data_IF_235113030669
#
_entry.id   IF_235113030669
#
_cell.length_a   1.000
_cell.length_b   1.000
_cell.length_c   1.000
_cell.angle_alpha   90.00
_cell.angle_beta   90.00
_cell.angle_gamma   90.00
#
_symmetry.space_group_name_H-M   'P 1'
#
loop_
_entity.id
_entity.type
_entity.pdbx_description
1 polymer ?
#
# COMPACT_ATOMS: atom_id res chain seq x y z
N UNK A 1 -4.39 17.91 -19.10
CA UNK A 1 -5.50 16.60 -18.43
C UNK A 1 -6.43 16.72 -18.23
N UNK A 2 -7.98 16.98 -18.18
CA UNK A 2 -9.21 16.84 -17.37
C UNK A 2 -9.11 15.87 -16.08
N UNK A 3 -8.47 16.45 -14.99
CA UNK A 3 -8.42 15.27 -13.97
C UNK A 3 -9.71 15.13 -13.59
N UNK A 4 -10.49 13.94 -13.61
CA UNK A 4 -11.91 13.38 -13.61
C UNK A 4 -12.47 12.55 -12.63
N UNK A 5 -13.71 11.97 -12.21
CA UNK A 5 -13.50 11.32 -11.52
C UNK A 5 -13.46 9.91 -11.61
N UNK A 6 -13.22 8.77 -10.97
CA UNK A 6 -12.62 7.59 -11.26
C UNK A 6 -13.60 7.21 -12.46
N UNK A 7 -13.40 6.82 -13.76
CA UNK A 7 -13.95 6.44 -14.88
C UNK A 7 -14.89 5.60 -14.60
N UNK A 8 -15.79 5.63 -15.33
CA UNK A 8 -17.37 4.39 -15.26
C UNK A 8 -16.74 2.99 -15.43
N UNK A 9 -16.18 3.08 -16.84
CA UNK A 9 -15.41 2.10 -17.45
C UNK A 9 -14.33 1.16 -16.25
N UNK A 10 -13.58 1.98 -15.38
CA UNK A 10 -12.94 1.16 -14.47
C UNK A 10 -13.99 0.87 -13.47
N UNK A 11 -15.01 1.79 -12.76
CA UNK A 11 -15.71 1.31 -11.78
C UNK A 11 -16.34 0.24 -12.02
N UNK A 12 -16.65 -0.15 -13.14
CA UNK A 12 -17.36 -1.56 -13.57
C UNK A 12 -16.24 -1.96 -13.72
N UNK A 13 -15.06 -2.46 -14.20
CA UNK A 13 -13.98 -3.38 -14.05
C UNK A 13 -13.59 -3.76 -12.69
N UNK A 14 -13.42 -2.75 -11.83
CA UNK A 14 -13.64 -2.94 -10.22
C UNK A 14 -14.19 -4.11 -9.93
N UNK A 15 -15.77 -4.15 -10.07
CA UNK A 15 -16.28 -4.84 -9.58
C UNK A 15 -16.32 -6.51 -10.18
N UNK A 16 -15.39 -6.74 -10.62
CA UNK A 16 -15.18 -8.00 -11.32
C UNK A 16 -14.30 -8.39 -10.63
N UNK A 17 -14.11 -9.62 -10.36
CA UNK A 17 -13.11 -10.49 -8.94
C UNK A 17 -11.94 -10.80 -9.93
N UNK A 18 -11.87 -10.96 -11.18
CA UNK A 18 -10.73 -11.51 -12.02
C UNK A 18 -9.90 -9.85 -12.23
N UNK A 19 -10.42 -8.76 -12.03
CA UNK A 19 -9.68 -7.59 -11.91
C UNK A 19 -8.66 -7.30 -11.11
N UNK A 20 -9.23 -7.49 -9.66
CA UNK A 20 -7.86 -7.81 -8.62
C UNK A 20 -7.29 -8.82 -8.64
N UNK A 21 -7.20 -9.65 -9.31
CA UNK A 21 -6.76 -10.67 -9.23
C UNK A 21 -5.35 -10.09 -10.49
N UNK A 22 -5.75 -9.78 -11.11
CA UNK A 22 -4.55 -8.97 -12.76
C UNK A 22 -3.94 -7.90 -11.88
N UNK A 23 -5.07 -7.15 -11.20
CA UNK A 23 -3.92 -6.01 -10.92
C UNK A 23 -3.21 -6.07 -9.76
N UNK A 24 -3.33 -6.70 -8.76
CA UNK A 24 -2.51 -7.49 -7.97
C UNK A 24 -2.17 -8.78 -7.67
N UNK A 25 -1.82 -9.23 -9.38
CA UNK A 25 -1.05 -10.51 -9.81
C UNK A 25 -1.25 -11.87 -8.64
N UNK A 26 -2.92 -12.14 -7.85
CA UNK A 26 -2.93 -12.77 -7.16
C UNK A 26 -2.78 -14.42 -7.86
N UNK A 27 -3.34 -14.66 -8.81
CA UNK A 27 -2.94 -15.92 -9.78
C UNK A 27 -1.87 -16.36 -10.58
N UNK A 28 -0.97 -15.31 -10.83
CA UNK A 28 0.00 -15.35 -12.30
C UNK A 28 1.41 -15.73 -11.94
N UNK A 29 1.60 -16.72 -11.10
CA UNK A 29 2.99 -17.02 -10.92
C UNK A 29 3.81 -18.30 -11.90
N UNK A 30 2.55 -19.20 -12.06
CA UNK A 30 3.23 -20.36 -13.07
C UNK A 30 2.62 -20.67 -14.57
N UNK A 31 1.36 -20.86 -14.43
CA UNK A 31 0.91 -21.32 -16.12
C UNK A 31 0.08 -20.09 -17.36
N UNK A 32 -0.31 -18.98 -17.05
CA UNK A 32 -0.75 -18.04 -17.37
C UNK A 32 -0.24 -17.16 -18.32
N UNK A 33 0.93 -17.87 -19.31
CA UNK A 33 0.72 -17.62 -20.58
C UNK A 33 -0.37 -16.88 -21.59
N UNK A 34 -1.07 -16.24 -20.98
CA UNK A 34 -2.28 -15.72 -21.84
C UNK A 34 -2.23 -15.07 -23.36
N UNK A 35 -2.47 -16.07 -24.46
CA UNK A 35 -2.44 -15.90 -25.30
C UNK A 35 -2.60 -14.52 -25.62
N UNK A 36 -1.70 -14.30 -26.20
CA UNK A 36 -1.73 -12.20 -26.74
C UNK A 36 -2.61 -12.16 -27.86
N UNK A 37 -4.43 -13.04 -28.18
CA UNK A 37 -5.01 -12.70 -29.09
C UNK A 37 -5.86 -11.84 -28.66
N UNK A 38 -6.31 -11.39 -27.03
CA UNK A 38 -7.49 -11.11 -26.82
C UNK A 38 -6.85 -9.67 -25.80
N UNK A 39 -5.86 -8.75 -26.34
CA UNK A 39 -5.86 -7.51 -25.79
C UNK A 39 -7.06 -6.91 -25.24
N UNK A 40 -7.95 -7.26 -24.22
CA UNK A 40 -8.34 -5.90 -23.45
C UNK A 40 -7.88 -4.70 -23.42
N UNK A 41 -8.63 -3.89 -23.11
CA UNK A 41 -8.67 -2.26 -23.33
C UNK A 41 -7.36 -1.85 -21.69
N UNK A 42 -6.47 -1.22 -22.05
CA UNK A 42 -6.06 0.02 -20.96
C UNK A 42 -7.35 0.49 -20.32
N UNK A 43 -6.58 0.72 -18.83
CA UNK A 43 -7.89 1.39 -17.94
C UNK A 43 -6.86 2.77 -17.55
N UNK A 44 -6.73 3.86 -17.61
CA UNK A 44 -6.31 4.72 -16.57
C UNK A 44 -7.26 5.75 -16.08
N UNK A 45 -6.64 6.03 -15.09
CA UNK A 45 -7.30 7.33 -13.90
C UNK A 45 -6.24 7.69 -13.49
N UNK A 46 -6.31 9.10 -13.36
CA UNK A 46 -5.53 10.21 -12.36
C UNK A 46 -6.38 10.90 -11.28
N UNK A 47 -6.04 11.16 -10.07
CA UNK A 47 -6.82 11.86 -9.18
C UNK A 47 -6.49 13.32 -8.69
N UNK A 48 -7.20 14.32 -7.90
CA UNK A 48 -6.08 15.82 -8.13
C UNK A 48 -6.15 15.44 -6.91
N UNK A 49 -5.07 16.10 -6.46
CA UNK A 49 -4.27 16.05 -4.97
C UNK A 49 -4.40 17.76 -4.60
N UNK A 50 -4.12 18.72 -5.55
CA UNK A 50 -4.37 19.41 -4.85
C UNK A 50 -3.37 20.78 -5.75
N UNK A 51 -3.52 21.94 -6.29
CA UNK A 51 -2.64 22.88 -7.04
C UNK A 51 -2.80 22.26 -8.26
N UNK A 52 -3.40 21.70 -8.91
CA UNK A 52 -3.24 21.02 -10.50
C UNK A 52 -2.56 19.99 -10.18
N UNK A 53 -2.04 19.33 -9.32
CA UNK A 53 -1.43 17.86 -9.31
C UNK A 53 -2.14 16.98 -9.36
N UNK A 54 -1.71 15.73 -10.42
CA UNK A 54 -2.15 14.60 -9.84
C UNK A 54 -1.46 13.11 -10.14
N UNK A 55 -2.13 12.21 -9.30
CA UNK A 55 -1.76 10.67 -9.49
C UNK A 55 -2.52 10.01 -10.29
N UNK A 56 -2.07 8.98 -10.85
CA UNK A 56 -3.05 7.74 -11.41
C UNK A 56 -2.17 6.76 -12.46
N UNK A 57 -2.93 5.52 -12.41
CA UNK A 57 -2.67 4.11 -13.08
C UNK A 57 -2.74 4.11 -14.77
N UNK A 58 -2.02 3.44 -15.57
CA UNK A 58 -2.58 2.90 -16.18
C UNK A 58 -2.52 1.32 -16.42
N UNK A 59 -3.91 0.81 -16.37
CA UNK A 59 -3.90 -0.33 -16.22
C UNK A 59 -3.71 -1.15 -17.50
N UNK A 60 -2.90 -2.12 -18.00
CA UNK A 60 -2.97 -2.65 -19.02
C UNK A 60 -3.47 -3.99 -18.79
N UNK A 61 -4.75 -4.29 -18.94
CA UNK A 61 -5.42 -5.65 -18.61
C UNK A 61 -4.62 -6.49 -19.43
N UNK A 62 -5.36 -8.05 -19.05
CA UNK A 62 -4.49 -9.11 -19.61
C UNK A 62 -3.10 -8.88 -19.73
N UNK A 63 -2.40 -8.21 -20.29
CA UNK A 63 -0.61 -8.17 -20.01
C UNK A 63 -0.05 -8.40 -18.77
N UNK A 64 -0.91 -8.06 -17.62
CA UNK A 64 -0.58 -7.57 -16.31
C UNK A 64 0.17 -6.29 -15.83
N UNK A 65 0.80 -5.20 -17.40
CA UNK A 65 1.59 -4.48 -16.59
C UNK A 65 1.02 -3.31 -16.52
N UNK A 66 1.02 -2.76 -15.58
CA UNK A 66 0.66 -1.22 -15.07
C UNK A 66 1.64 -0.05 -14.67
N UNK A 67 1.54 1.10 -14.79
CA UNK A 67 2.54 1.92 -14.71
C UNK A 67 1.47 3.25 -13.62
N UNK A 68 2.81 3.61 -12.80
CA UNK A 68 2.39 4.80 -12.10
C UNK A 68 3.30 6.19 -12.38
N UNK A 69 1.50 6.82 -12.45
CA UNK A 69 2.14 8.51 -13.30
C UNK A 69 1.37 9.43 -12.74
N UNK A 70 2.82 10.36 -12.55
CA UNK A 70 2.20 11.82 -11.90
C UNK A 70 1.86 12.96 -12.85
N UNK A 71 1.13 13.68 -12.37
CA UNK A 71 1.04 15.42 -13.17
C UNK A 71 1.41 16.36 -12.60
N UNK A 72 2.18 16.99 -13.41
CA UNK A 72 2.55 18.16 -13.06
C UNK A 72 1.71 19.47 -13.50
N UNK A 73 1.21 20.39 -12.35
CA UNK A 73 0.34 21.43 -13.15
C UNK A 73 0.08 22.08 -14.09
N UNK A 74 -0.90 21.81 -14.74
CA UNK A 74 -1.09 22.59 -16.43
C UNK A 74 -0.54 21.08 -17.44
N UNK A 75 0.09 19.78 -17.12
CA UNK A 75 0.40 19.00 -18.09
C UNK A 75 -0.82 17.96 -18.70
N UNK A 76 -0.93 17.50 -19.78
CA UNK A 76 -1.61 16.53 -20.31
C UNK A 76 -0.95 15.15 -20.19
N UNK A 77 0.30 15.08 -20.06
CA UNK A 77 1.07 14.02 -20.18
C UNK A 77 1.43 13.51 -18.73
N UNK A 78 1.38 12.64 -18.42
CA UNK A 78 1.69 11.67 -16.66
C UNK A 78 3.09 11.30 -17.14
N UNK A 79 3.95 11.65 -16.33
CA UNK A 79 5.50 11.14 -15.69
C UNK A 79 5.54 9.69 -15.21
N UNK A 80 6.37 8.68 -15.88
CA UNK A 80 5.95 7.77 -14.91
C UNK A 80 7.06 7.77 -14.13
N UNK A 81 6.64 7.01 -12.82
CA UNK A 81 7.32 6.94 -11.41
C UNK A 81 7.83 5.37 -10.93
N UNK A 82 6.77 4.71 -11.88
CA UNK A 82 6.46 2.86 -11.65
C UNK A 82 6.12 2.21 -12.12
N UNK A 83 6.68 1.03 -12.67
CA UNK A 83 5.90 -0.02 -13.00
C UNK A 83 5.69 -1.57 -12.66
N UNK A 84 4.15 -2.11 -12.94
CA UNK A 84 4.30 -3.64 -12.59
C UNK A 84 4.44 -4.44 -13.34
N UNK A 85 5.00 -5.03 -13.70
CA UNK A 85 5.56 -6.09 -14.56
C UNK A 85 5.60 -7.47 -14.11
N UNK A 86 5.34 -8.60 -15.09
CA UNK A 86 5.32 -10.29 -14.69
C UNK A 86 6.79 -10.74 -14.66
N UNK A 87 8.19 -9.41 -14.71
CA UNK A 87 9.69 -9.99 -14.21
C UNK A 87 9.74 -8.80 -13.16
N UNK A 88 8.89 -7.60 -13.05
CA UNK A 88 9.31 -6.73 -11.62
C UNK A 88 7.85 -6.88 -10.80
N UNK A 89 7.26 -7.75 -9.96
CA UNK A 89 6.06 -7.76 -9.57
C UNK A 89 5.53 -6.89 -8.81
N UNK A 90 6.72 -5.48 -8.06
CA UNK A 90 6.63 -4.98 -7.27
C UNK A 90 7.72 -3.64 -7.20
N UNK A 91 6.32 -2.12 -8.42
CA UNK A 91 7.46 -1.14 -8.91
C UNK A 91 7.69 -0.64 -7.06
N UNK A 92 8.56 -0.07 -6.48
CA UNK A 92 8.62 0.14 -5.58
C UNK A 92 8.78 1.88 -5.06
N UNK A 93 7.61 2.78 -5.39
CA UNK A 93 7.70 3.63 -5.83
C UNK A 93 7.12 4.97 -4.31
N UNK A 94 6.12 4.84 -3.67
CA UNK A 94 5.83 5.20 -2.74
C UNK A 94 5.87 4.55 -1.35
N UNK A 95 6.32 5.25 -0.49
CA UNK A 95 6.25 5.08 1.45
C UNK A 95 4.56 4.80 1.25
N UNK A 96 4.16 3.75 2.70
CA UNK A 96 2.80 4.23 3.46
C UNK A 96 2.09 5.48 3.44
N UNK A 97 3.44 6.23 3.94
CA UNK A 97 2.95 7.87 4.54
C UNK A 97 2.69 8.56 3.34
N UNK A 98 3.37 8.58 1.74
CA UNK A 98 3.00 8.98 1.04
C UNK A 98 2.28 8.78 0.06
N UNK A 99 1.88 7.11 0.05
CA UNK A 99 0.39 6.97 -0.69
C UNK A 99 -0.92 7.23 0.29
N UNK A 100 -0.80 6.77 1.32
CA UNK A 100 -2.52 7.24 2.05
C UNK A 100 -2.35 8.82 2.60
N UNK A 101 -1.25 9.49 2.15
CA UNK A 101 -1.71 11.23 2.06
C UNK A 101 -2.48 11.37 1.20
N UNK A 102 -1.77 11.07 -0.32
CA UNK A 102 -2.06 11.86 -1.39
C UNK A 102 -3.91 10.70 -1.62
N UNK A 103 -3.91 9.80 -0.95
CA UNK A 103 -5.57 9.23 -1.35
C UNK A 103 -6.15 9.65 -0.25
N UNK A 104 -6.08 10.21 0.97
CA UNK A 104 -6.75 11.58 1.65
C UNK A 104 -6.88 12.90 1.13
N UNK A 105 -5.81 13.63 0.57
CA UNK A 105 -5.77 14.49 -0.32
C UNK A 105 -6.50 14.38 -1.64
N UNK A 106 -6.79 13.46 -2.52
CA UNK A 106 -8.02 13.51 -3.36
C UNK A 106 -9.32 13.08 -2.74
N UNK A 107 -9.59 12.43 -1.89
CA UNK A 107 -11.15 12.31 -1.27
C UNK A 107 -11.19 13.64 -0.71
N UNK A 108 -10.43 14.30 -0.37
CA UNK A 108 -11.02 15.76 0.40
C UNK A 108 -11.33 16.55 -1.03
N UNK A 109 -10.60 16.11 -2.40
CA UNK A 109 -10.91 17.31 -3.79
C UNK A 109 -12.28 16.63 -4.16
N UNK A 110 -12.53 15.89 -4.04
CA UNK A 110 -13.73 14.94 -5.26
C UNK A 110 -13.98 14.26 -3.78
N UNK A 111 -15.54 14.64 -3.07
CA UNK A 111 -16.35 14.16 -2.76
C UNK A 111 -16.95 13.06 -3.48
N UNK A 112 -16.90 12.51 -4.74
CA UNK A 112 -17.15 11.01 -5.20
C UNK A 112 -16.23 10.20 -5.29
N UNK A 113 -14.84 10.42 -4.56
CA UNK A 113 -13.67 9.37 -3.97
C UNK A 113 -13.88 9.33 -2.53
N UNK A 114 -13.73 8.10 -2.40
CA UNK A 114 -13.98 7.65 -0.55
C UNK A 114 -12.66 6.83 -0.81
N UNK A 115 -12.29 7.15 0.93
CA UNK A 115 -11.14 6.99 1.29
C UNK A 115 -11.38 6.85 2.76
N UNK A 116 -11.05 5.28 3.03
CA UNK A 116 -10.35 4.49 2.50
C UNK A 116 -11.02 3.67 1.45
N UNK A 117 -10.38 3.37 -0.32
CA UNK A 117 -11.33 2.98 -1.21
C UNK A 117 -10.20 2.67 -2.48
N UNK A 118 -11.00 3.63 -3.60
CA UNK A 118 -10.51 2.80 -4.84
C UNK A 118 -9.05 3.18 -5.10
N UNK A 119 -8.81 4.10 -4.51
CA UNK A 119 -7.40 4.82 -4.64
C UNK A 119 -6.05 4.38 -3.97
N UNK A 120 -7.07 4.29 -2.48
CA UNK A 120 -6.06 2.90 -1.70
C UNK A 120 -5.65 1.63 -2.37
N UNK A 121 -6.94 1.33 -2.79
CA UNK A 121 -6.63 -0.22 -3.40
C UNK A 121 -5.88 -0.23 -4.84
N UNK A 122 -6.09 0.91 -5.93
CA UNK A 122 -5.03 0.83 -7.00
C UNK A 122 -3.57 1.32 -6.45
N UNK A 123 -3.50 1.80 -6.04
CA UNK A 123 -1.88 2.18 -5.67
C UNK A 123 -1.33 1.31 -4.64
N UNK A 124 -1.81 0.74 -3.92
CA UNK A 124 -1.44 -0.70 -3.37
C UNK A 124 -0.23 -1.52 -4.19
N UNK A 125 -0.17 -1.94 -5.52
CA UNK A 125 0.81 -2.71 -6.01
C UNK A 125 2.26 -1.53 -6.07
N UNK A 126 2.11 -0.16 -5.73
CA UNK A 126 3.41 0.57 -5.61
C UNK A 126 3.99 0.92 -4.67
N UNK A 127 3.39 0.24 -3.35
CA UNK A 127 3.66 0.38 -1.91
C UNK A 127 4.91 -0.14 -1.70
N UNK A 128 5.94 0.62 -0.95
CA UNK A 128 7.35 0.19 -1.13
C UNK A 128 7.45 0.24 0.58
N UNK A 129 7.45 -1.34 1.34
CA UNK A 129 7.27 -1.05 2.83
C UNK A 129 8.87 -1.01 2.84
N UNK A 130 9.30 -0.21 4.11
CA UNK A 130 10.28 0.09 4.51
C UNK A 130 10.58 -0.44 5.68
N UNK A 131 9.26 -1.09 6.64
CA UNK A 131 9.45 -1.42 8.11
C UNK A 131 9.10 -0.53 9.08
N UNK A 132 8.77 1.12 8.73
CA UNK A 132 8.46 1.95 9.79
C UNK A 132 7.36 2.37 9.69
N UNK A 133 6.68 1.29 9.23
CA UNK A 133 4.72 1.43 9.22
C UNK A 133 3.86 0.76 9.67
N UNK A 134 3.05 1.59 10.47
CA UNK A 134 2.51 0.86 11.86
C UNK A 134 1.14 -0.09 10.85
N UNK A 135 1.82 -1.41 10.61
CA UNK A 135 0.55 -2.33 10.48
C UNK A 135 -0.87 -2.23 10.76
N UNK A 136 -1.05 -1.47 12.06
CA UNK A 136 -2.44 -1.36 12.99
C UNK A 136 -3.24 -0.81 12.50
N UNK A 137 -2.24 0.64 11.97
CA UNK A 137 -3.04 1.89 10.76
C UNK A 137 -3.31 1.42 9.45
N UNK A 138 -2.12 0.40 9.01
CA UNK A 138 -2.13 0.07 7.09
C UNK A 138 -3.19 -0.79 7.09
N UNK A 139 -3.68 -2.29 8.07
CA UNK A 139 -4.57 -3.31 7.79
C UNK A 139 -5.99 -2.51 7.94
N UNK A 140 -6.36 -1.46 9.25
CA UNK A 140 -8.01 -1.34 8.78
C UNK A 140 -8.31 -0.74 7.34
N UNK A 141 -7.26 0.22 7.04
CA UNK A 141 -7.50 1.14 5.88
C UNK A 141 -7.11 0.16 4.54
N UNK A 142 -6.80 -0.88 4.21
CA UNK A 142 -6.95 -1.92 3.15
C UNK A 142 -7.86 -2.56 3.19
N UNK A 143 -8.29 -3.31 4.38
CA UNK A 143 -9.32 -3.99 5.16
C UNK A 143 -10.34 -3.46 4.29
N UNK A 144 -10.94 -2.06 4.75
CA UNK A 144 -11.68 -1.24 4.34
C UNK A 144 -11.89 -1.00 2.88
N UNK A 145 -10.55 -0.36 2.68
CA UNK A 145 -10.71 -0.34 0.93
C UNK A 145 -10.94 -1.42 -0.34
N UNK A 146 -10.81 -2.74 0.26
CA UNK A 146 -11.24 -3.99 -0.30
C UNK A 146 -12.36 -4.14 -0.36
N UNK A 147 -13.43 -4.18 0.98
CA UNK A 147 -14.56 -3.98 1.26
C UNK A 147 -15.51 -3.32 0.33
N UNK A 148 -14.45 -2.07 -0.20
CA UNK A 148 -15.94 -0.89 -0.80
C UNK A 148 -15.51 -1.51 -2.39
N UNK A 149 -14.25 -1.70 -2.68
CA UNK A 149 -14.60 -1.72 -4.36
C UNK A 149 -14.56 -3.42 -4.77
N UNK A 150 -14.63 -4.57 -3.83
CA UNK A 150 -15.00 -6.03 -4.25
C UNK A 150 -16.23 -6.34 -4.37
N UNK A 151 -16.67 -7.43 -5.43
CA UNK A 151 -17.91 -7.27 -5.44
C UNK A 151 -18.83 -7.52 -5.01
N UNK A 152 -18.24 -8.55 -3.59
CA UNK A 152 -18.82 -9.56 -2.79
C UNK A 152 -18.50 -8.81 -1.27
N UNK A 153 -19.84 -8.03 -0.29
CA UNK A 153 -20.15 -6.82 0.98
C UNK A 153 -19.46 -7.90 2.02
N UNK A 154 -18.59 -7.44 2.22
CA UNK A 154 -17.87 -8.52 3.44
C UNK A 154 -16.24 -9.12 2.99
N UNK A 155 -16.17 -9.29 1.42
CA UNK A 155 -14.31 -9.80 1.23
C UNK A 155 -13.74 -8.44 1.50
N UNK A 156 -13.17 -8.30 2.88
CA UNK A 156 -12.26 -7.15 2.93
C UNK A 156 -10.92 -7.88 2.36
N UNK A 157 -9.70 -7.55 3.08
CA UNK A 157 -8.35 -7.58 2.23
C UNK A 157 -8.38 -9.19 2.09
N UNK A 158 -8.29 -9.97 0.78
CA UNK A 158 -7.85 -11.41 0.90
C UNK A 158 -6.72 -11.75 1.12
N UNK A 159 -6.22 -13.58 1.50
CA UNK A 159 -4.92 -13.99 2.06
C UNK A 159 -4.29 -13.72 1.25
N UNK A 160 -4.06 -13.34 -0.12
CA UNK A 160 -3.12 -13.45 -1.42
C UNK A 160 -2.99 -12.33 -1.09
N UNK A 161 -3.95 -10.98 -1.30
CA UNK A 161 -3.60 -9.71 -0.96
C UNK A 161 -2.98 -9.22 -0.04
N UNK A 162 -3.22 -10.15 1.33
CA UNK A 162 -2.82 -9.94 2.55
C UNK A 162 -1.26 -10.37 2.71
N UNK A 163 -1.22 -11.31 2.06
CA UNK A 163 0.27 -11.74 1.92
C UNK A 163 1.69 -10.49 1.42
N UNK A 164 0.88 -9.96 0.73
CA UNK A 164 1.94 -8.52 0.29
C UNK A 164 2.35 -8.14 1.27
N UNK A 165 1.33 -7.69 2.19
CA UNK A 165 1.20 -6.79 3.60
C UNK A 165 2.26 -7.89 4.20
N UNK A 166 2.39 -9.08 4.30
CA UNK A 166 3.46 -10.29 5.04
C UNK A 166 4.59 -10.12 4.21
N UNK A 167 4.50 -9.26 3.24
CA UNK A 167 6.15 -9.78 2.62
C UNK A 167 7.11 -8.49 2.93
N UNK A 168 8.38 -9.05 3.63
CA UNK A 168 8.99 -8.27 4.42
C UNK A 168 9.92 -7.15 3.41
N UNK A 169 10.30 -6.02 4.11
CA UNK A 169 10.63 -4.90 3.20
C UNK A 169 12.28 -5.79 3.00
N UNK A 170 12.54 -5.49 1.34
CA UNK A 170 13.76 -5.84 0.97
C UNK A 170 14.94 -5.60 2.22
N UNK A 171 15.51 -6.62 2.72
CA UNK A 171 17.18 -6.43 3.30
C UNK A 171 17.59 -4.99 2.55
N UNK A 172 18.05 -4.57 3.30
CA UNK A 172 18.93 -3.62 2.95
C UNK A 172 18.53 -2.10 2.36
N UNK A 173 17.19 -2.25 2.30
CA UNK A 173 16.31 -0.77 1.84
C UNK A 173 16.25 -0.13 3.00
N UNK A 174 17.14 1.26 2.19
CA UNK A 174 17.36 2.60 3.07
C UNK A 174 16.91 3.78 2.25
N UNK A 175 15.83 4.59 3.06
CA UNK A 175 16.04 5.91 2.59
C UNK A 175 16.45 7.12 2.68
N UNK A 176 17.16 7.63 1.75
CA UNK A 176 18.33 8.59 1.47
C UNK A 176 17.98 9.56 1.45
N UNK A 177 18.58 10.52 2.07
CA UNK A 177 17.67 12.58 1.24
C UNK A 177 18.98 12.36 -0.12
N UNK A 178 18.90 13.19 -0.67
CA UNK A 178 19.68 13.69 -1.83
C UNK A 178 19.93 14.72 -1.80
N UNK A 179 21.05 15.78 -2.27
CA UNK A 179 21.79 16.94 -2.48
C UNK A 179 20.58 17.77 -2.75
N UNK A 180 19.59 17.80 -3.68
CA UNK A 180 18.20 18.19 -3.94
C UNK A 180 17.45 18.33 -2.67
N UNK A 181 17.38 17.77 -1.62
CA UNK A 181 16.40 17.33 -0.54
C UNK A 181 15.54 16.62 -1.06
N UNK A 182 15.46 15.39 -2.01
CA UNK A 182 14.23 15.03 -2.22
C UNK A 182 14.66 13.53 -1.65
N UNK A 183 13.55 12.62 -0.98
CA UNK A 183 13.72 11.71 -0.65
C UNK A 183 14.18 10.10 -2.09
N UNK A 184 15.02 9.73 -1.67
CA UNK A 184 15.60 8.37 -2.75
C UNK A 184 15.58 7.02 -2.04
N UNK A 185 15.07 6.18 -2.51
CA UNK A 185 15.88 5.09 -1.95
C UNK A 185 16.88 4.25 -2.32
N UNK A 186 17.80 3.08 -1.56
CA UNK A 186 18.83 2.44 -1.54
C UNK A 186 18.55 0.85 -1.39
N UNK A 187 19.43 -0.10 -1.85
CA UNK A 187 18.74 -1.54 -1.38
C UNK A 187 20.17 -1.92 -1.66
N UNK A 188 20.87 -2.23 -0.69
CA UNK A 188 22.05 -3.22 -0.45
C UNK A 188 22.19 -4.38 -0.61
N UNK A 189 20.46 -5.40 -0.71
CA UNK A 189 20.47 -6.32 -0.46
C UNK A 189 19.97 -7.16 -2.02
N UNK A 190 19.65 -8.37 -2.01
CA UNK A 190 19.01 -8.94 -2.63
C UNK A 190 17.66 -9.39 -2.70
N UNK A 191 16.31 -9.36 -3.27
CA UNK A 191 16.97 -9.20 -4.52
C UNK A 191 16.95 -7.34 -4.75
N UNK A 192 17.79 -6.83 -5.94
CA UNK A 192 17.98 -5.65 -6.20
C UNK A 192 16.22 -4.95 -5.92
N UNK A 193 16.45 -3.74 -5.33
CA UNK A 193 14.59 -2.75 -5.80
C UNK A 193 14.73 -2.62 -6.76
N UNK A 194 13.28 -3.00 -7.70
CA UNK A 194 12.99 -3.05 -8.70
C UNK A 194 12.30 -0.67 -8.67
N UNK A 195 13.06 0.16 -7.97
CA UNK A 195 12.37 1.12 -8.02
C UNK A 195 13.14 2.09 -8.63
N UNK A 196 12.81 3.17 -9.53
CA UNK A 196 13.41 4.05 -10.09
C UNK A 196 13.64 5.16 -9.31
N UNK A 197 12.87 5.57 -8.22
CA UNK A 197 13.66 6.42 -7.20
C UNK A 197 14.88 6.54 -6.36
N UNK A 198 15.77 6.07 -7.31
CA UNK A 198 17.47 5.62 -6.74
C UNK A 198 17.64 7.31 -6.89
N UNK A 199 19.45 7.47 -5.38
CA UNK A 199 19.89 8.50 -5.56
C UNK A 199 20.86 9.05 -6.89
N UNK A 200 20.69 8.16 -7.73
CA UNK A 200 21.34 8.30 -9.21
C UNK A 200 20.63 8.36 -10.46
N UNK A 201 19.38 8.02 -10.06
CA UNK A 201 18.27 8.32 -10.77
C UNK A 201 18.23 9.62 -11.59
N UNK A 202 18.77 9.87 -12.99
CA UNK A 202 18.31 11.02 -13.63
C UNK A 202 17.46 11.75 -14.13
N UNK A 203 16.65 10.33 -14.47
CA UNK A 203 14.82 10.57 -15.14
C UNK A 203 14.14 10.24 -14.44
N UNK A 204 13.98 9.83 -12.77
CA UNK A 204 12.72 10.42 -11.91
C UNK A 204 12.53 11.73 -11.82
N UNK A 205 11.39 11.86 -11.82
CA UNK A 205 10.79 13.41 -11.62
C UNK A 205 10.97 13.86 -10.46
N UNK A 206 11.81 14.02 -9.41
CA UNK A 206 11.77 13.83 -8.10
C UNK A 206 10.85 15.44 -7.72
N UNK A 207 10.94 16.36 -8.98
CA UNK A 207 10.66 17.93 -8.40
C UNK A 207 9.04 17.82 -8.77
N UNK A 208 8.44 17.11 -9.39
CA UNK A 208 7.42 16.86 -9.27
C UNK A 208 6.60 15.86 -8.60
N UNK A 209 7.24 15.18 -8.13
CA UNK A 209 6.88 14.13 -7.07
C UNK A 209 6.89 15.04 -6.03
N UNK A 210 7.57 15.66 -5.22
CA UNK A 210 7.79 16.51 -4.17
C UNK A 210 6.51 17.49 -3.92
N UNK A 211 6.53 18.57 -5.46
CA UNK A 211 5.52 19.27 -5.82
C UNK A 211 3.98 18.85 -5.49
N UNK A 212 3.62 16.93 -5.91
CA UNK A 212 2.69 16.95 -5.95
C UNK A 212 2.21 16.17 -4.01
N UNK A 213 3.71 16.31 -3.31
CA UNK A 213 3.56 15.89 -1.89
C UNK A 213 3.21 16.84 -1.12
N UNK A 214 3.84 18.00 -1.69
CA UNK A 214 3.29 19.43 -1.21
C UNK A 214 2.16 20.03 -0.96
N UNK A 215 1.25 19.40 -2.59
CA UNK A 215 -0.02 19.91 -2.54
C UNK A 215 -0.85 18.84 -2.04
N UNK A 216 -0.25 17.99 -1.77
CA UNK A 216 -1.19 17.06 -0.85
C UNK A 216 -1.82 17.43 0.25
N UNK A 217 -0.47 17.87 0.96
CA UNK A 217 -0.36 18.07 2.37
C UNK A 217 -1.15 19.38 2.30
N UNK A 218 -0.83 20.21 1.55
CA UNK A 218 -1.55 21.80 1.69
C UNK A 218 -2.62 21.98 1.55
N UNK A 219 -3.78 20.68 1.05
CA UNK A 219 -5.11 19.78 0.12
C UNK A 219 -5.43 19.65 1.96
N UNK A 220 -4.74 19.02 2.91
CA UNK A 220 -4.91 17.83 3.61
C UNK A 220 -4.81 19.20 5.09
N UNK A 221 -4.20 20.26 4.93
CA UNK A 221 -3.55 21.28 6.27
C UNK A 221 -4.77 22.40 5.79
N UNK A 222 -4.90 22.11 5.00
CA UNK A 222 -6.28 23.33 4.49
C UNK A 222 -7.93 23.22 5.33
N UNK A 223 -7.93 21.80 6.06
CA UNK A 223 -9.11 21.34 6.30
C UNK A 223 -8.89 21.78 7.84
N UNK A 224 -7.62 21.16 8.41
CA UNK A 224 -7.28 20.89 9.31
C UNK A 224 -7.33 22.80 10.10
N UNK A 225 -7.14 23.80 9.00
CA UNK A 225 -7.19 24.99 9.33
C UNK A 225 -8.29 25.72 8.88
N UNK A 226 -9.44 24.94 8.87
CA UNK A 226 -10.49 25.73 8.66
C UNK A 226 -11.40 26.71 10.19
N UNK A 227 -11.63 27.70 9.64
CA UNK A 227 -11.89 28.84 10.75
C UNK A 227 -12.84 27.67 11.93
N UNK A 228 -13.93 27.41 11.45
CA UNK A 228 -15.07 26.52 12.49
C UNK A 228 -13.84 25.30 13.53
N UNK A 229 -12.88 24.86 13.14
CA UNK A 229 -12.40 24.01 14.23
C UNK A 229 -11.25 25.17 15.36
N UNK A 230 -11.11 26.21 15.02
CA UNK A 230 -11.03 27.06 16.17
C UNK A 230 -11.86 27.42 17.25
N UNK A 231 -13.53 26.98 16.92
CA UNK A 231 -14.33 26.82 18.00
C UNK A 231 -14.33 26.40 19.20
N UNK A 232 -14.36 26.56 20.63
CA UNK A 232 -14.16 25.71 21.46
C UNK A 232 -14.95 24.57 21.91
N UNK A 233 -16.28 24.44 21.25
CA UNK A 233 -17.41 23.55 21.33
C UNK A 233 -17.07 22.62 20.73
N UNK A 234 -16.67 23.00 19.18
CA UNK A 234 -15.83 21.66 17.83
C UNK A 234 -14.74 21.04 18.64
N UNK A 235 -14.00 21.92 19.12
CA UNK A 235 -12.26 20.99 19.78
C UNK A 235 -12.46 20.74 20.79
N UNK A 236 -14.18 20.71 21.99
CA UNK A 236 -14.08 19.77 22.75
C UNK A 236 -14.81 18.66 22.20
N UNK A 237 -15.76 18.91 21.78
CA UNK A 237 -16.42 17.66 20.79
C UNK A 237 -15.26 16.70 19.79
N UNK A 238 -14.38 17.24 19.10
CA UNK A 238 -13.08 16.46 18.56
C UNK A 238 -12.38 15.55 19.97
N UNK A 239 -12.07 16.34 20.85
CA UNK A 239 -11.25 15.32 21.45
C UNK A 239 -12.23 14.13 22.09
N UNK A 240 -13.25 14.53 22.71
CA UNK A 240 -14.20 13.55 23.02
C UNK A 240 -14.53 12.41 21.80
N UNK A 241 -14.86 12.76 20.27
CA UNK A 241 -15.13 11.86 19.36
C UNK A 241 -13.74 11.38 19.00
N UNK A 242 -12.71 11.49 19.87
CA UNK A 242 -11.68 11.05 19.30
C UNK A 242 -11.13 9.77 20.28
N UNK A 243 -11.23 10.40 22.00
CA UNK A 243 -11.48 8.98 22.75
C UNK A 243 -12.58 8.02 22.83
N UNK A 244 -13.71 8.48 22.61
CA UNK A 244 -14.83 8.02 23.17
C UNK A 244 -15.45 7.12 21.80
N UNK A 245 -14.93 7.51 20.57
CA UNK A 245 -15.41 6.88 19.38
C UNK A 245 -17.00 7.17 18.55
N UNK A 246 -17.38 8.47 19.66
CA UNK A 246 -18.86 9.19 19.04
C UNK A 246 -18.72 10.01 18.63
N UNK A 247 -18.87 10.32 17.41
CA UNK A 247 -19.16 11.63 16.18
C UNK A 247 -20.29 12.41 16.40
N UNK A 248 -21.24 11.71 17.20
CA UNK A 248 -22.62 12.48 17.14
C UNK A 248 -22.51 14.20 17.34
N UNK A 249 -21.68 14.01 18.37
CA UNK A 249 -21.50 15.77 19.08
C UNK A 249 -20.85 16.65 18.21
N UNK A 250 -20.14 15.41 17.74
CA UNK A 250 -18.47 16.86 16.48
C UNK A 250 -19.65 17.27 15.52
N UNK A 251 -19.92 16.22 15.06
CA UNK A 251 -21.01 16.45 13.26
C UNK A 251 -22.00 18.22 13.60
N UNK A 252 -22.92 17.86 14.69
CA UNK A 252 -23.63 18.41 15.50
C UNK A 252 -22.55 19.69 15.92
N UNK A 253 -22.01 20.10 16.01
CA UNK A 253 -21.18 20.95 16.67
C UNK A 253 -20.46 21.71 15.30
N UNK A 254 -19.93 21.19 13.97
CA UNK A 254 -19.64 21.51 12.99
C UNK A 254 -20.51 22.36 12.00
N UNK A 255 -21.81 21.60 12.09
CA UNK A 255 -22.85 22.28 11.55
C UNK A 255 -23.53 23.54 12.06
N UNK A 256 -23.84 23.21 13.38
CA UNK A 256 -24.12 24.91 14.31
C UNK A 256 -23.14 25.99 14.20
N UNK A 257 -21.72 25.85 13.67
CA UNK A 257 -20.72 26.42 13.38
C UNK A 257 -20.90 26.62 11.59
N UNK A 258 -21.61 26.29 10.82
CA UNK A 258 -21.61 26.79 9.58
C UNK A 258 -20.80 25.78 8.42
N UNK A 259 -20.19 25.15 9.30
CA UNK A 259 -19.19 23.71 8.29
C UNK A 259 -19.65 22.58 7.31
N UNK A 260 -19.39 23.10 6.32
CA UNK A 260 -20.06 22.27 4.57
C UNK A 260 -20.75 23.33 4.51
N UNK A 261 -21.86 24.02 4.74
CA UNK A 261 -23.01 24.96 4.77
C UNK A 261 -21.93 25.36 2.84
N UNK A 262 -22.89 24.97 1.91
CA UNK A 262 -22.75 25.18 0.51
C UNK A 262 -23.02 27.32 0.38
N UNK A 263 -22.13 27.59 0.31
CA UNK A 263 -22.41 29.32 0.08
C UNK A 263 -23.19 29.51 -0.86
N UNK A 264 -24.47 29.80 -0.97
CA UNK A 264 -25.34 30.36 -1.73
C UNK A 264 -24.66 31.47 -2.53
N UNK A 265 -24.12 30.77 -3.55
CA UNK A 265 -23.63 32.50 -4.34
C UNK A 265 -24.74 32.88 -4.71
N UNK A 266 -24.43 34.12 -3.82
CA UNK A 266 -25.25 35.49 -3.82
C UNK A 266 -24.97 35.79 -5.11
N UNK A 267 -25.66 35.68 -6.82
CA UNK A 267 -25.48 36.09 -7.84
C UNK A 267 -24.73 37.52 -7.82
N UNK A 268 -25.52 38.54 -6.90
CA UNK A 268 -24.72 40.00 -6.89
C UNK A 268 -23.56 40.56 -5.93
N UNK A 269 -22.70 39.64 -5.08
CA UNK A 269 -22.30 39.42 -4.36
C UNK A 269 -20.92 39.62 -4.64
N UNK A 270 -20.62 40.87 -5.45
CA UNK A 270 -19.11 40.69 -6.23
C UNK A 270 -18.04 40.71 -5.41
N UNK A 271 -17.63 40.21 -4.16
CA UNK A 271 -16.67 40.30 -3.57
C UNK A 271 -17.24 39.42 -2.11
N UNK A 272 -17.57 37.76 -2.80
CA UNK A 272 -17.18 36.82 -1.79
C UNK A 272 -15.41 36.61 -1.44
N UNK A 273 -14.85 36.95 -0.66
CA UNK A 273 -13.73 35.98 -0.10
C UNK A 273 -14.01 34.77 0.06
N UNK A 274 -13.02 33.86 -0.51
CA UNK A 274 -13.02 32.11 -1.18
C UNK A 274 -12.84 31.97 0.52
N UNK A 275 -13.46 32.22 1.39
CA UNK A 275 -13.44 31.76 2.63
C UNK A 275 -13.88 30.34 2.55
N UNK A 276 -12.92 29.03 2.44
CA UNK A 276 -13.37 28.11 2.69
C UNK A 276 -14.41 27.20 3.91
N UNK A 277 -14.89 27.24 3.92
CA UNK A 277 -16.53 27.38 4.32
C UNK A 277 -16.91 25.74 5.60
N UNK A 278 -15.96 24.82 4.95
CA UNK A 278 -15.68 23.37 5.58
C UNK A 278 -15.49 22.65 4.20
N UNK A 279 -15.62 21.16 4.22
CA UNK A 279 -15.53 19.88 3.43
C UNK A 279 -16.62 18.92 3.61
N UNK A 280 -17.30 18.84 2.40
CA UNK A 280 -18.42 17.99 2.47
C UNK A 280 -18.10 16.46 2.88
N UNK A 281 -16.95 16.24 2.35
CA UNK A 281 -16.11 14.93 2.54
C UNK A 281 -16.00 14.66 4.30
N UNK A 282 -15.72 15.47 5.15
CA UNK A 282 -15.81 15.61 6.23
C UNK A 282 -17.05 15.24 7.14
N UNK A 283 -17.73 15.97 6.79
CA UNK A 283 -19.34 15.91 7.12
C UNK A 283 -19.98 14.81 7.11
N UNK A 284 -19.74 13.88 5.55
CA UNK A 284 -20.88 12.38 5.07
C UNK A 284 -19.50 11.33 5.72
N UNK A 285 -18.32 11.37 6.34
CA UNK A 285 -17.22 10.57 7.14
C UNK A 285 -17.73 10.79 8.25
N UNK A 286 -18.47 11.57 9.11
CA UNK A 286 -19.23 11.87 10.45
C UNK A 286 -20.72 11.53 10.80
N UNK A 287 -20.85 11.02 9.93
CA UNK A 287 -22.75 11.58 9.70
C UNK A 287 -22.49 10.00 8.89
N UNK A 288 -22.37 9.49 8.08
CA UNK A 288 -22.77 8.44 7.02
C UNK A 288 -21.32 7.40 6.54
N UNK A 289 -20.15 7.61 7.63
CA UNK A 289 -19.16 6.75 6.70
C UNK A 289 -19.77 5.36 6.69
N UNK A 290 -18.82 4.87 6.07
CA UNK A 290 -19.60 3.10 5.32
C UNK A 290 -18.58 2.30 5.45
N UNK A 291 -17.43 2.93 6.89
CA UNK A 291 -16.63 1.94 7.49
C UNK A 291 -15.92 3.06 8.82
N UNK A 292 -15.61 2.30 9.68
CA UNK A 292 -15.25 3.19 10.99
C UNK A 292 -14.11 3.92 10.94
N UNK A 293 -13.11 3.03 10.12
CA UNK A 293 -12.05 3.77 9.39
C UNK A 293 -12.07 4.85 8.68
N UNK A 294 -13.18 5.05 7.86
CA UNK A 294 -13.21 6.58 7.01
C UNK A 294 -13.29 7.77 8.47
N UNK A 295 -14.03 7.78 9.53
CA UNK A 295 -14.29 8.58 10.36
C UNK A 295 -12.76 8.56 11.31
N UNK A 296 -12.05 7.61 11.33
CA UNK A 296 -10.95 7.85 12.05
C UNK A 296 -9.90 8.71 11.26
N UNK A 297 -10.02 8.52 10.11
CA UNK A 297 -8.59 9.04 9.34
C UNK A 297 -9.49 11.02 9.37
N UNK A 298 -10.73 11.11 9.06
CA UNK A 298 -11.06 12.43 9.36
C UNK A 298 -10.64 12.82 10.46
N UNK A 299 -11.05 12.14 11.65
CA UNK A 299 -10.53 12.90 13.03
C UNK A 299 -9.18 13.22 13.19
N UNK A 300 -8.13 12.24 12.40
CA UNK A 300 -6.56 12.51 12.12
C UNK A 300 -6.24 13.89 11.67
N UNK A 301 -6.95 14.26 10.43
CA UNK A 301 -6.80 15.59 9.67
C UNK A 301 -7.29 17.09 10.70
N UNK A 302 -8.46 16.49 10.98
CA UNK A 302 -9.46 17.32 12.11
C UNK A 302 -8.60 18.12 13.11
N UNK A 303 -7.77 17.05 13.84
CA UNK A 303 -7.08 17.25 14.84
C UNK A 303 -5.59 17.30 14.74
N UNK A 304 -4.99 17.41 13.62
CA UNK A 304 -3.58 17.67 12.99
C UNK A 304 -2.95 16.10 13.57
N UNK A 305 -3.45 15.41 14.41
CA UNK A 305 -2.98 14.18 14.88
C UNK A 305 -2.09 13.02 13.79
N UNK A 306 -0.85 12.76 14.38
CA UNK A 306 0.13 11.59 13.30
C UNK A 306 -1.49 10.63 12.21
N UNK A 307 -0.67 10.73 10.89
CA UNK A 307 -1.64 10.02 10.02
C UNK A 307 -1.00 8.65 11.03
N UNK A 308 -2.69 7.82 10.92
CA UNK A 308 -2.50 6.32 10.97
C UNK A 308 -3.10 6.06 12.74
N UNK A 309 -2.66 7.02 13.81
CA UNK A 309 -2.62 7.29 15.11
C UNK A 309 -4.22 7.16 16.05
N UNK A 310 -5.13 7.85 15.23
CA UNK A 310 -6.25 7.61 15.99
C UNK A 310 -6.61 5.96 15.15
N UNK A 311 -6.43 5.57 14.01
CA UNK A 311 -6.79 4.65 13.16
C UNK A 311 -6.48 3.19 14.61
N UNK A 312 -4.85 3.36 14.78
CA UNK A 312 -4.29 2.48 15.21
C UNK A 312 -4.81 2.14 16.57
N UNK A 313 -5.03 2.99 17.12
CA UNK A 313 -6.04 3.48 18.70
C UNK A 313 -7.79 2.71 18.69
N UNK A 314 -8.08 3.02 17.86
CA UNK A 314 -9.10 2.58 17.61
C UNK A 314 -9.74 0.93 17.01
N UNK A 315 -8.75 0.59 16.38
CA UNK A 315 -9.19 -0.97 15.89
C UNK A 315 -7.76 -1.66 16.74
N UNK A 316 -6.85 -1.10 17.27
CA UNK A 316 -6.26 -2.31 18.31
C UNK A 316 -5.01 -2.69 17.54
N UNK A 317 -4.49 -3.82 18.26
CA UNK A 317 -3.23 -5.01 17.35
C UNK A 317 -4.30 -5.49 16.24
N UNK A 318 -3.80 -5.35 14.88
CA UNK A 318 -4.40 -5.68 13.64
C UNK A 318 -3.59 -7.23 13.90
N UNK A 319 -4.49 -7.93 12.61
CA UNK A 319 -3.67 -9.58 12.96
C UNK A 319 -2.69 -9.51 12.23
N UNK A 320 -1.67 -7.93 12.02
CA UNK A 320 -0.49 -8.36 11.56
C UNK A 320 0.26 -7.21 12.70
N UNK A 321 0.02 -7.15 13.99
CA UNK A 321 0.42 -6.15 14.46
C UNK A 321 2.00 -7.14 15.10
N UNK A 322 1.63 -8.41 15.35
CA UNK A 322 2.89 -9.03 15.62
C UNK A 322 3.80 -9.53 14.38
N UNK A 323 3.27 -8.93 13.59
CA UNK A 323 4.09 -10.31 12.08
C UNK A 323 5.81 -9.23 12.28
N UNK A 324 6.69 -10.19 13.15
CA UNK A 324 8.13 -10.45 12.87
C UNK A 324 8.48 -11.22 11.91
N UNK A 325 9.31 -10.96 10.86
CA UNK A 325 9.42 -11.73 9.68
C UNK A 325 10.82 -12.20 9.83
N UNK A 326 10.88 -13.72 10.08
CA UNK A 326 12.67 -13.81 9.75
C UNK A 326 12.91 -14.05 8.21
N UNK A 327 13.86 -13.55 8.17
CA UNK A 327 14.72 -13.37 6.80
C UNK A 327 15.60 -14.33 6.66
N UNK A 328 15.65 -15.49 6.29
CA UNK A 328 16.79 -16.27 6.62
C UNK A 328 17.18 -16.85 5.09
N UNK A 329 18.45 -17.37 4.93
CA UNK A 329 18.73 -18.21 3.98
C UNK A 329 18.76 -19.35 4.47
N UNK A 330 18.23 -20.53 3.32
CA UNK A 330 18.28 -21.68 3.18
C UNK A 330 19.88 -22.04 2.18
N UNK A 331 20.94 -22.24 2.84
CA UNK A 331 22.03 -22.49 2.10
C UNK A 331 21.61 -24.14 1.95
N UNK A 332 21.84 -24.87 0.92
CA UNK A 332 21.60 -26.27 0.34
C UNK A 332 22.93 -26.54 -0.56
N UNK A 333 23.61 -27.79 -0.40
CA UNK A 333 24.55 -28.26 -1.02
C UNK A 333 24.76 -29.45 -1.34
N UNK A 334 25.10 -29.98 -2.84
CA UNK A 334 25.00 -31.27 -3.29
C UNK A 334 23.67 -31.43 -3.81
N UNK A 335 22.49 -30.59 -3.97
CA UNK A 335 20.98 -30.72 -4.36
C UNK A 335 20.96 -31.25 -5.33
N UNK A 336 21.83 -31.42 -6.70
CA UNK A 336 21.67 -31.97 -7.93
C UNK A 336 19.63 -32.64 -8.16
N UNK A 337 19.28 -33.61 -8.02
CA UNK A 337 18.23 -33.78 -8.86
C UNK A 337 16.97 -33.43 -7.34
N UNK A 338 17.61 -33.34 -6.16
CA UNK A 338 16.73 -32.97 -5.54
C UNK A 338 16.25 -31.43 -4.92
N UNK A 339 16.76 -30.57 -5.72
CA UNK A 339 16.43 -29.16 -5.95
C UNK A 339 15.06 -28.91 -6.01
N UNK A 340 14.68 -29.49 -7.38
CA UNK A 340 12.68 -29.47 -7.39
C UNK A 340 11.94 -29.91 -6.12
N UNK A 341 12.67 -31.03 -5.98
CA UNK A 341 11.78 -31.56 -4.77
C UNK A 341 11.52 -30.87 -3.93
N UNK A 342 12.91 -30.44 -2.71
CA UNK A 342 12.86 -29.36 -2.00
C UNK A 342 12.04 -28.42 -2.19
N UNK A 343 12.18 -27.61 -3.12
CA UNK A 343 11.67 -26.37 -3.75
C UNK A 343 10.34 -26.69 -3.69
N UNK A 344 9.25 -27.44 -4.38
CA UNK A 344 8.03 -27.97 -4.44
C UNK A 344 7.51 -27.93 -3.04
N UNK A 345 8.53 -28.64 -2.09
CA UNK A 345 8.27 -28.74 -0.81
C UNK A 345 7.71 -28.10 0.16
N UNK A 346 8.80 -26.67 -0.19
CA UNK A 346 9.12 -25.32 0.46
C UNK A 346 7.84 -24.62 0.28
N UNK A 347 7.28 -25.14 -1.22
CA UNK A 347 6.49 -23.94 -1.69
C UNK A 347 4.98 -24.34 -1.27
N UNK A 348 5.06 -25.82 -0.68
CA UNK A 348 3.69 -26.29 -0.23
C UNK A 348 3.39 -25.89 1.58
N UNK A 349 4.85 -25.45 1.95
CA UNK A 349 4.52 -24.55 3.17
C UNK A 349 4.70 -23.08 3.46
N UNK A 350 4.69 -22.67 2.07
CA UNK A 350 4.36 -21.12 1.75
C UNK A 350 2.61 -20.82 1.74
N UNK A 351 2.24 -22.34 0.64
CA UNK A 351 0.85 -22.45 0.79
C UNK A 351 0.04 -22.53 2.08
N UNK A 352 0.67 -23.25 2.96
CA UNK A 352 0.04 -23.42 4.17
C UNK A 352 0.38 -22.66 5.13
N UNK A 353 0.63 -21.56 5.08
CA UNK A 353 1.25 -20.28 5.62
C UNK A 353 2.15 -20.23 6.99
N UNK A 354 3.19 -21.84 6.62
CA UNK A 354 3.59 -22.13 7.88
C UNK A 354 5.29 -21.24 7.03
N UNK A 355 5.54 -21.24 5.77
CA UNK A 355 6.46 -20.11 5.35
C UNK A 355 5.62 -18.87 4.78
N UNK A 356 6.41 -17.58 4.86
CA UNK A 356 5.43 -16.28 4.21
C UNK A 356 6.16 -16.65 3.11
N UNK A 357 7.17 -16.98 2.53
CA UNK A 357 7.50 -16.62 1.45
C UNK A 357 8.68 -17.89 0.88
N UNK A 358 9.06 -18.40 -0.20
CA UNK A 358 10.39 -18.82 -0.60
C UNK A 358 10.64 -18.08 -2.01
N UNK A 359 11.55 -17.64 -1.62
CA UNK A 359 12.45 -17.20 -2.69
C UNK A 359 13.19 -18.02 -3.93
N UNK A 360 13.88 -16.89 -5.29
CA UNK A 360 14.29 -17.73 -5.99
C UNK A 360 15.29 -18.08 -5.54
N UNK A 361 15.92 -19.29 -5.83
CA UNK A 361 17.37 -19.92 -5.69
C UNK A 361 18.44 -19.39 -6.79
N UNK A 362 19.65 -18.77 -5.52
CA UNK A 362 20.64 -18.49 -6.00
C UNK A 362 21.86 -19.15 -6.15
N UNK A 363 22.81 -19.20 -7.54
CA UNK A 363 23.79 -19.97 -7.34
C UNK A 363 25.11 -19.42 -6.67
N UNK A 364 25.52 -20.13 -5.19
CA UNK A 364 26.74 -19.36 -4.93
C UNK A 364 27.70 -19.99 -4.99
N UNK A 365 27.94 -21.24 -5.76
CA UNK A 365 28.96 -22.47 -6.35
C UNK A 365 28.45 -23.20 -7.28
N UNK A 366 29.17 -24.26 -7.77
CA UNK A 366 28.88 -25.08 -8.55
C UNK A 366 28.25 -26.40 -8.13
N UNK A 367 27.81 -26.64 -7.02
CA UNK A 367 27.37 -27.32 -6.05
C UNK A 367 26.20 -26.99 -4.87
N UNK A 368 26.46 -25.42 -4.83
CA UNK A 368 25.72 -24.60 -3.77
C UNK A 368 24.73 -23.58 -4.14
N UNK A 369 23.68 -23.55 -3.11
CA UNK A 369 22.37 -22.86 -3.62
C UNK A 369 21.89 -22.44 -2.63
N UNK A 370 21.56 -20.84 -2.44
CA UNK A 370 21.13 -20.27 -1.83
C UNK A 370 19.73 -19.58 -1.88
N UNK A 371 19.17 -20.23 -0.84
CA UNK A 371 17.57 -20.33 -1.30
C UNK A 371 16.43 -19.04 0.16
N UNK A 372 16.23 -18.05 -0.35
CA UNK A 372 15.73 -16.97 0.66
C UNK A 372 14.62 -17.95 1.00
N UNK A 373 14.29 -18.07 2.35
CA UNK A 373 13.04 -18.31 2.90
C UNK A 373 12.86 -16.97 4.25
N UNK A 374 11.39 -16.58 4.38
CA UNK A 374 11.06 -15.85 5.18
C UNK A 374 9.63 -16.71 5.67
N UNK A 375 9.74 -16.67 7.42
CA UNK A 375 9.45 -17.00 8.12
C UNK A 375 8.60 -16.16 8.91
N UNK A 376 6.43 -16.81 8.61
CA UNK A 376 5.62 -15.62 9.07
C UNK A 376 5.49 -16.44 10.55
N UNK A 377 5.66 -15.24 11.24
CA UNK A 377 5.84 -15.15 12.84
C UNK A 377 6.46 -15.90 13.69
N UNK A 378 5.80 -15.90 15.34
CA UNK A 378 7.17 -16.43 15.83
C UNK A 378 6.87 -17.91 16.43
N UNK A 379 6.84 -18.81 15.25
CA UNK A 379 6.89 -20.14 15.43
C UNK A 379 8.42 -20.52 14.49
N UNK A 380 9.00 -20.00 14.57
CA UNK A 380 11.16 -20.14 13.97
C UNK A 380 10.89 -21.78 14.18
N UNK A 381 10.34 -21.83 15.66
CA UNK A 381 10.48 -23.66 15.71
C UNK A 381 9.88 -24.66 14.44
N UNK A 382 8.63 -24.34 14.98
CA UNK A 382 7.98 -25.24 13.65
C UNK A 382 7.96 -24.79 12.58
N UNK A 383 8.74 -23.60 11.44
CA UNK A 383 8.75 -23.66 10.36
C UNK A 383 10.19 -24.25 10.12
N UNK A 384 11.26 -24.33 11.13
CA UNK A 384 12.72 -25.13 10.98
C UNK A 384 12.30 -26.51 10.90
N UNK A 385 10.83 -27.17 11.86
CA UNK A 385 10.75 -28.52 12.25
C UNK A 385 10.25 -29.05 10.45
N UNK A 386 9.71 -28.12 10.25
CA UNK A 386 8.51 -28.27 8.71
C UNK A 386 9.68 -28.30 7.70
N UNK A 387 10.60 -27.16 7.59
CA UNK A 387 11.80 -27.37 6.65
C UNK A 387 12.70 -28.36 6.35
N UNK A 388 12.95 -28.82 8.06
CA UNK A 388 13.72 -30.36 8.51
C UNK A 388 13.02 -31.68 7.63
N UNK A 389 11.71 -31.39 7.67
CA UNK A 389 10.56 -32.30 7.27
C UNK A 389 10.99 -32.52 5.71
N UNK A 390 11.21 -31.48 4.74
CA UNK A 390 11.22 -31.71 3.64
C UNK A 390 12.55 -31.91 3.41
N UNK A 391 13.15 -30.89 3.58
CA UNK A 391 14.68 -31.77 3.52
C UNK A 391 15.19 -33.26 3.96
N UNK A 392 14.56 -34.15 4.64
CA UNK A 392 14.82 -35.14 4.94
C UNK A 392 14.24 -36.32 3.89
N UNK A 393 13.81 -35.69 2.71
CA UNK A 393 12.96 -35.78 1.52
C UNK A 393 14.17 -36.02 0.74
N UNK A 394 15.46 -35.46 0.96
CA UNK A 394 16.23 -35.03 -0.07
C UNK A 394 17.36 -36.54 -0.54
N UNK A 395 17.86 -36.25 -1.58
CA UNK A 395 19.09 -37.53 -1.93
C UNK A 395 20.32 -37.83 -0.52
N UNK A 396 20.44 -38.20 -0.45
CA UNK A 396 22.14 -38.90 0.38
C UNK A 396 22.93 -37.94 -0.05
N UNK A 397 23.90 -37.09 0.95
CA UNK A 397 24.22 -36.03 0.74
C UNK A 397 24.46 -35.03 0.45
N UNK A 398 23.06 -34.57 0.74
CA UNK A 398 22.32 -33.23 0.42
C UNK A 398 22.72 -32.42 2.10
N UNK A 399 23.34 -31.30 1.73
CA UNK A 399 23.67 -30.56 3.31
C UNK A 399 22.45 -29.10 3.59
N UNK A 400 21.87 -28.78 4.33
CA UNK A 400 21.12 -27.73 4.32
C UNK A 400 21.69 -26.79 6.29
N UNK A 401 21.76 -25.57 5.70
CA UNK A 401 22.07 -24.63 6.67
C UNK A 401 20.81 -23.54 6.78
N UNK A 402 20.61 -23.15 7.83
CA UNK A 402 19.47 -21.96 7.98
C UNK A 402 20.40 -20.43 8.53
N UNK A 403 20.50 -19.46 7.36
CA UNK A 403 21.36 -18.31 8.06
C UNK A 403 20.23 -16.89 8.39
N UNK A 404 20.50 -16.28 9.38
CA UNK A 404 19.57 -15.33 9.63
C UNK A 404 20.75 -13.66 8.95
N UNK A 405 21.61 -13.99 7.77
CA UNK A 405 22.48 -13.40 7.23
C UNK A 405 24.03 -13.67 8.39
N UNK A 406 24.21 -13.15 8.96
CA UNK A 406 25.56 -13.55 9.84
C UNK A 406 26.05 -14.85 10.95
N UNK A 407 24.82 -15.45 11.41
CA UNK A 407 24.26 -15.79 12.14
C UNK A 407 23.89 -17.51 11.34
N UNK A 408 24.17 -18.73 12.00
CA UNK A 408 23.56 -20.12 11.48
C UNK A 408 22.79 -20.29 12.75
N UNK A 409 21.58 -20.77 12.15
CA UNK A 409 20.64 -21.29 13.44
C UNK A 409 20.28 -22.43 13.16
N UNK A 410 20.64 -23.01 12.44
CA UNK A 410 21.04 -24.73 12.23
C UNK A 410 20.02 -25.33 12.14
N UNK A 411 20.41 -26.11 10.82
CA UNK A 411 19.30 -27.07 10.75
C UNK A 411 20.25 -28.40 11.09
N UNK A 412 20.55 -28.99 12.03
CA UNK A 412 21.09 -30.26 12.99
C UNK A 412 20.15 -31.34 12.12
N UNK A 413 20.34 -32.22 11.14
CA UNK A 413 20.09 -33.38 11.07
C UNK A 413 20.89 -33.92 11.05
N UNK A 414 21.87 -34.52 12.17
CA UNK A 414 23.33 -35.59 11.92
C UNK A 414 21.96 -36.62 12.30
N UNK A 415 21.56 -37.54 11.40
CA UNK A 415 21.01 -39.11 11.56
C UNK A 415 22.19 -39.56 11.37
#
# INVERSE_FOLDING_TARGET
MRIVPLPEPLITEMREDLFWSEVLWEDAWEDAWVPQAARKPSVRFAVDVGDDYGIGTNVMLGSGMQSLEIYAPGSADGEDIGYVDGAHPMPKALRWEELELVCRASALRDPEIRHPGPVAALLLPYLLRDGSESLDAVSPVLDAAFRLVRPQPGHGLRSETRSRLKWPPPKGTTWVTRPDGHLAVTNSGWPPLNSYRTPEAEHFPFGVLAGLFDAARATVAAVAAAAPLTEPAVRSALEVAIRDQDVSALANALRDVGYGDDIEYDDDAFYVEDAWHGNAVVLRALEAPTEPVETAWVLEVLSGAAQGSVIARWFGESPMHHLRLWELDLRLVNVGRSFARIRNGLEKLERSEVLARVGRADAVGPDELRLPVVVGRDDLPAARAAIREVLAQADHGVTASLWNGDEEIGLSSEQ
#
